data_IF_385260429775
#
_entry.id   IF_385260429775
#
_cell.length_a   1.000
_cell.length_b   1.000
_cell.length_c   1.000
_cell.angle_alpha   90.00
_cell.angle_beta   90.00
_cell.angle_gamma   90.00
#
_symmetry.space_group_name_H-M   'P 1'
#
loop_
_entity.id
_entity.type
_entity.pdbx_description
1 polymer ?
#
# COMPACT_ATOMS: atom_id res chain seq x y z
N UNK A 1 11.12 -10.44 -16.59
CA UNK A 1 10.08 -11.11 -15.63
C UNK A 1 10.24 -10.52 -14.67
N UNK A 2 9.63 -9.19 -13.83
CA UNK A 2 9.58 -8.50 -12.92
C UNK A 2 9.20 -9.50 -11.63
N UNK A 3 8.44 -10.34 -11.87
CA UNK A 3 8.36 -11.00 -10.42
C UNK A 3 9.55 -11.93 -10.00
N UNK A 4 10.02 -12.63 -10.68
CA UNK A 4 10.98 -13.59 -10.39
C UNK A 4 12.26 -12.02 -10.12
N UNK A 5 12.50 -11.54 -9.96
CA UNK A 5 13.47 -10.59 -9.53
C UNK A 5 12.71 -9.72 -7.96
N UNK A 6 11.79 -9.47 -7.88
CA UNK A 6 10.90 -9.93 -7.04
C UNK A 6 11.12 -10.83 -5.52
N UNK A 7 11.01 -11.88 -6.05
CA UNK A 7 10.86 -13.23 -5.82
C UNK A 7 12.64 -13.50 -5.04
N UNK A 8 13.17 -12.88 -6.15
CA UNK A 8 14.39 -13.41 -5.82
C UNK A 8 15.49 -12.58 -4.78
N UNK A 9 14.97 -11.37 -4.42
CA UNK A 9 15.28 -10.44 -3.79
C UNK A 9 14.59 -10.11 -2.10
N UNK A 10 13.24 -11.12 -2.17
CA UNK A 10 12.42 -10.57 -1.04
C UNK A 10 13.39 -10.14 0.76
N UNK A 11 14.47 -11.30 1.02
CA UNK A 11 15.19 -10.90 2.01
C UNK A 11 15.81 -9.42 2.19
N UNK A 12 16.76 -9.24 0.91
CA UNK A 12 17.33 -8.13 0.95
C UNK A 12 16.40 -6.84 1.12
N UNK A 13 15.09 -6.95 0.48
CA UNK A 13 14.07 -5.96 0.08
C UNK A 13 13.50 -5.72 1.85
N UNK A 14 13.63 -6.63 2.46
CA UNK A 14 13.08 -6.69 3.98
C UNK A 14 13.86 -6.07 4.54
N UNK A 15 15.76 -6.11 4.79
CA UNK A 15 16.63 -5.59 5.25
C UNK A 15 17.14 -4.23 4.70
N UNK A 16 16.53 -3.38 3.17
CA UNK A 16 16.52 -2.48 3.09
C UNK A 16 15.50 -1.69 3.78
N UNK A 17 13.76 -1.99 3.71
CA UNK A 17 12.87 -1.38 4.29
C UNK A 17 13.20 -0.70 6.42
N UNK A 18 13.98 -2.24 6.74
CA UNK A 18 14.22 -1.46 7.92
C UNK A 18 15.65 -0.27 8.22
N UNK A 19 15.91 -0.04 7.20
CA UNK A 19 16.89 0.78 7.16
C UNK A 19 16.45 2.28 7.83
N UNK A 20 15.09 2.65 7.36
CA UNK A 20 14.23 3.56 7.25
C UNK A 20 13.05 3.61 8.18
N UNK A 21 13.53 2.60 9.67
CA UNK A 21 12.64 2.58 10.50
C UNK A 21 12.46 4.15 10.88
N UNK A 22 12.46 5.43 11.30
CA UNK A 22 11.80 6.32 11.66
C UNK A 22 10.29 6.70 10.60
N UNK A 23 11.09 6.87 9.34
CA UNK A 23 10.10 7.17 8.37
C UNK A 23 8.91 5.96 8.56
N UNK A 24 9.24 4.68 8.62
CA UNK A 24 7.66 4.00 8.54
C UNK A 24 7.27 4.52 10.24
N UNK A 25 7.79 4.45 11.25
CA UNK A 25 7.20 4.81 12.42
C UNK A 25 6.06 5.95 12.04
N UNK A 26 6.53 6.96 11.33
CA UNK A 26 5.42 8.17 11.31
C UNK A 26 4.54 7.59 9.87
N UNK A 27 5.17 7.27 9.44
CA UNK A 27 3.40 6.38 8.24
C UNK A 27 3.16 5.25 9.12
N UNK A 28 3.18 4.84 10.15
CA UNK A 28 1.95 4.43 10.86
C UNK A 28 1.12 5.44 11.52
N UNK A 29 1.72 5.97 12.27
CA UNK A 29 1.52 7.14 13.31
C UNK A 29 0.18 7.91 12.15
N UNK A 30 0.28 8.18 10.48
CA UNK A 30 -0.40 8.71 10.15
C UNK A 30 -1.50 7.85 9.72
N UNK A 31 -1.01 6.54 9.43
CA UNK A 31 -2.12 5.53 8.56
C UNK A 31 -3.31 5.30 9.81
N UNK A 32 -2.71 5.03 11.22
CA UNK A 32 -3.45 4.25 12.54
C UNK A 32 -5.10 4.86 12.25
N UNK A 33 -5.21 6.27 12.51
CA UNK A 33 -6.59 7.09 12.70
C UNK A 33 -7.46 6.94 11.36
N UNK A 34 -6.59 6.80 10.03
CA UNK A 34 -6.84 6.60 8.63
C UNK A 34 -7.38 5.69 8.54
N UNK A 35 -7.40 4.66 9.37
CA UNK A 35 -7.69 2.73 9.10
C UNK A 35 -8.66 2.48 10.35
N UNK A 36 -8.51 3.25 11.32
CA UNK A 36 -9.46 3.22 12.14
C UNK A 36 -10.62 2.84 12.22
N UNK A 37 -11.12 0.52 12.66
CA UNK A 37 -12.29 0.31 12.37
C UNK A 37 -12.69 0.38 10.66
N UNK A 38 -11.63 0.52 9.80
CA UNK A 38 -12.02 0.44 8.48
C UNK A 38 -11.84 -1.04 8.21
N UNK A 39 -12.28 -1.44 7.09
CA UNK A 39 -12.13 -2.85 5.79
C UNK A 39 -10.71 -2.48 4.83
N UNK A 40 -9.76 -2.91 5.32
CA UNK A 40 -8.78 -1.82 4.33
C UNK A 40 -8.10 -2.68 2.75
N UNK A 41 -8.02 -2.51 2.69
CA UNK A 41 -6.80 -3.31 1.19
C UNK A 41 -5.62 -3.00 1.17
N UNK A 42 -4.52 -3.33 1.42
CA UNK A 42 -3.16 -3.31 0.56
C UNK A 42 -2.70 -3.99 -0.42
N UNK A 43 -1.91 -3.20 -1.16
CA UNK A 43 -1.85 -3.64 -2.78
C UNK A 43 0.05 -3.69 -2.63
N UNK A 44 0.42 -4.21 -3.22
CA UNK A 44 2.09 -4.50 -3.65
C UNK A 44 2.47 -4.20 -1.80
N UNK A 45 1.71 -5.41 -0.63
CA UNK A 45 2.34 -5.67 0.85
C UNK A 45 4.27 -5.64 0.96
N UNK A 46 4.99 -6.64 -0.17
CA UNK A 46 5.96 -7.22 -0.16
C UNK A 46 6.18 -7.91 1.48
N UNK A 47 6.37 -7.67 2.01
CA UNK A 47 6.98 -8.25 3.51
C UNK A 47 5.79 -8.43 4.45
N UNK A 48 5.16 -7.12 3.87
CA UNK A 48 3.69 -6.98 5.02
C UNK A 48 4.16 -5.83 6.21
N UNK A 49 5.02 -4.91 5.90
CA UNK A 49 5.74 -4.49 7.23
C UNK A 49 3.99 -3.36 7.68
N UNK A 50 4.14 -2.71 6.83
CA UNK A 50 2.61 -1.36 6.86
C UNK A 50 1.43 -2.22 7.48
N UNK A 51 0.94 -3.16 6.58
CA UNK A 51 -0.19 -3.96 7.40
C UNK A 51 -0.05 -4.82 8.50
N UNK A 52 1.21 -5.30 9.52
CA UNK A 52 1.64 -5.79 10.32
C UNK A 52 1.53 -4.98 11.67
N UNK A 53 1.79 -3.55 11.23
CA UNK A 53 1.86 -2.25 12.07
C UNK A 53 0.94 -1.43 11.97
N UNK A 54 -0.37 -1.80 11.46
CA UNK A 54 -1.79 -1.06 11.40
C UNK A 54 -2.74 -1.72 11.53
N UNK A 55 -2.79 -3.09 11.77
CA UNK A 55 -3.45 -3.91 11.81
C UNK A 55 -4.26 -4.01 13.14
N UNK A 56 -4.25 -3.33 13.89
CA UNK A 56 -4.45 -3.28 15.24
C UNK A 56 -5.80 -2.18 15.52
N UNK A 57 -5.82 -0.87 14.57
CA UNK A 57 -6.74 0.13 14.32
C UNK A 57 -7.24 -0.60 13.17
N UNK A 58 -7.68 -1.54 12.46
CA UNK A 58 -8.35 -1.83 11.53
C UNK A 58 -9.25 -2.92 11.84
N UNK A 59 -10.49 -3.13 11.05
CA UNK A 59 -11.46 -3.81 11.26
C UNK A 59 -11.13 -5.50 10.62
N UNK A 60 -10.18 -5.29 9.08
CA UNK A 60 -9.97 -5.91 8.63
C UNK A 60 -8.24 -5.67 7.81
N UNK A 61 -7.85 -6.16 7.03
CA UNK A 61 -6.67 -5.86 6.46
C UNK A 61 -6.43 -7.26 5.47
N UNK A 62 -7.04 -6.97 4.46
CA UNK A 62 -6.67 -7.91 2.97
C UNK A 62 -4.80 -7.14 2.64
N UNK A 63 -3.99 -8.35 2.61
CA UNK A 63 -2.73 -7.61 2.29
C UNK A 63 -2.24 -8.59 0.86
N UNK A 64 -2.25 -7.89 -0.26
CA UNK A 64 -1.43 -8.56 -1.06
C UNK A 64 -0.36 -8.18 -2.25
N UNK A 65 0.53 -9.28 -2.87
CA UNK A 65 1.44 -8.83 -3.51
C UNK A 65 1.58 -9.79 -4.64
N UNK A 66 1.75 -9.24 -5.81
CA UNK A 66 2.06 -10.33 -6.94
C UNK A 66 2.95 -10.85 -6.92
N UNK A 67 4.23 -11.74 -5.60
CA UNK A 67 4.90 -12.09 -5.39
C UNK A 67 4.61 -13.18 -4.56
N UNK A 68 4.79 -14.66 -4.81
CA UNK A 68 4.41 -15.87 -3.90
C UNK A 68 5.66 -15.71 -2.68
N UNK A 69 6.55 -15.46 -3.00
CA UNK A 69 8.09 -15.10 -2.20
C UNK A 69 7.77 -14.34 -0.68
N UNK A 70 7.37 -13.09 -1.41
CA UNK A 70 7.03 -11.69 -0.70
C UNK A 70 5.94 -12.36 0.16
N UNK A 71 4.61 -13.13 -0.05
CA UNK A 71 3.92 -12.92 0.76
C UNK A 71 4.02 -14.69 1.79
N UNK A 72 4.73 -15.45 1.24
CA UNK A 72 5.69 -16.34 2.31
C UNK A 72 6.02 -15.81 3.52
N UNK A 73 6.96 -14.94 3.36
CA UNK A 73 7.92 -13.87 4.26
C UNK A 73 7.00 -13.04 5.31
N UNK A 74 5.77 -12.43 4.66
CA UNK A 74 4.81 -12.30 5.04
C UNK A 74 3.77 -13.05 6.35
N UNK A 75 3.23 -13.99 5.94
CA UNK A 75 2.65 -14.72 6.60
C UNK A 75 3.56 -15.42 7.88
N UNK A 76 4.92 -14.94 8.07
CA UNK A 76 5.65 -15.70 8.99
C UNK A 76 5.23 -15.01 10.49
N UNK A 77 5.11 -15.72 11.32
CA UNK A 77 4.67 -15.09 12.45
C UNK A 77 3.66 -14.29 13.06
N UNK A 78 2.51 -14.08 11.75
CA UNK A 78 1.74 -13.55 12.09
C UNK A 78 0.50 -14.33 12.73
N UNK A 79 -0.23 -13.72 14.01
CA UNK A 79 -1.04 -14.27 14.99
C UNK A 79 -2.42 -13.40 14.61
N UNK A 80 -2.95 -12.18 13.95
CA UNK A 80 -3.69 -11.39 14.38
C UNK A 80 -4.92 -12.00 13.10
N UNK A 81 -5.65 -12.35 13.68
CA UNK A 81 -6.79 -12.57 12.84
C UNK A 81 -7.97 -12.11 12.32
N UNK A 82 -7.42 -10.73 11.69
CA UNK A 82 -7.61 -9.22 11.10
C UNK A 82 -6.93 -9.28 10.04
N UNK A 83 -5.79 -10.07 9.94
CA UNK A 83 -4.83 -9.72 8.78
C UNK A 83 -4.73 -11.10 7.90
N UNK A 84 -5.22 -11.06 6.35
CA UNK A 84 -4.67 -12.17 5.78
C UNK A 84 -3.80 -11.45 4.55
N UNK A 85 -2.87 -12.46 4.58
CA UNK A 85 -2.17 -12.24 2.85
C UNK A 85 -2.59 -13.23 2.03
N UNK A 86 -2.27 -12.89 0.68
CA UNK A 86 -2.74 -13.36 -0.68
C UNK A 86 -1.75 -12.90 -1.86
N UNK A 87 -1.79 -13.68 -2.47
CA UNK A 87 -1.10 -13.49 -3.88
C UNK A 87 -1.91 -13.03 -4.82
N UNK A 88 -1.89 -12.05 -5.05
CA UNK A 88 -2.96 -11.40 -5.92
C UNK A 88 -2.03 -10.22 -7.00
N UNK A 89 -3.27 -10.36 -8.19
CA UNK A 89 -2.68 -9.40 -9.10
C UNK A 89 -3.50 -8.34 -8.94
N UNK A 90 -3.24 -6.85 -9.34
CA UNK A 90 -3.79 -5.73 -8.84
C UNK A 90 -4.66 -5.44 -9.79
N UNK A 91 -4.53 -5.89 -11.09
CA UNK A 91 -5.26 -5.74 -12.52
C UNK A 91 -6.07 -5.95 -12.19
N UNK A 92 -6.37 -6.93 -11.52
CA UNK A 92 -7.77 -8.06 -11.64
C UNK A 92 -7.94 -8.60 -9.97
N UNK A 93 -8.47 -7.77 -9.50
CA UNK A 93 -8.75 -8.31 -7.75
C UNK A 93 -9.87 -8.74 -7.50
N UNK A 94 -9.96 -9.93 -6.73
CA UNK A 94 -10.87 -11.05 -6.40
C UNK A 94 -11.88 -10.38 -5.74
N UNK A 95 -11.66 -9.70 -5.65
CA UNK A 95 -13.00 -8.81 -4.51
C UNK A 95 -14.32 -7.97 -5.08
N UNK A 96 -15.39 -8.04 -4.50
CA UNK A 96 -16.36 -7.63 -5.48
C UNK A 96 -16.66 -6.07 -4.93
N UNK A 97 -17.05 -5.38 -5.55
CA UNK A 97 -17.49 -3.91 -6.28
C UNK A 97 -17.35 -3.41 -4.30
N UNK A 98 -17.47 -2.37 -4.05
CA UNK A 98 -17.13 -1.23 -2.90
C UNK A 98 -17.14 -2.31 -1.99
N UNK A 99 -16.26 -3.07 -1.72
CA UNK A 99 -15.75 -4.05 -0.39
C UNK A 99 -14.99 -3.27 0.52
N UNK A 100 -14.05 -2.30 0.28
CA UNK A 100 -12.98 -1.34 1.02
C UNK A 100 -13.94 -0.26 1.27
N UNK A 101 -12.92 0.29 2.47
CA UNK A 101 -13.18 1.72 3.39
C UNK A 101 -12.23 2.07 2.63
N UNK A 102 -10.66 1.78 2.58
CA UNK A 102 -9.43 2.44 2.32
C UNK A 102 -8.43 0.95 1.60
N UNK A 103 -8.00 1.91 1.01
CA UNK A 103 -6.88 1.23 -0.08
C UNK A 103 -5.39 1.77 0.00
N UNK A 104 -4.51 1.15 0.55
CA UNK A 104 -3.09 1.71 0.67
C UNK A 104 -2.18 0.94 -0.56
N UNK A 105 -1.73 1.83 -1.12
CA UNK A 105 -0.41 1.72 -2.07
C UNK A 105 0.76 2.00 -2.02
N UNK A 106 1.74 1.54 -0.80
CA UNK A 106 2.80 1.94 -0.70
C UNK A 106 4.31 2.05 -1.71
N UNK A 107 4.77 2.94 -2.40
CA UNK A 107 6.05 2.69 -3.35
C UNK A 107 6.27 2.14 -4.32
N UNK A 108 4.72 2.19 -5.05
CA UNK A 108 4.30 1.21 -6.15
C UNK A 108 3.72 1.89 -7.35
N UNK A 109 2.58 2.69 -7.18
CA UNK A 109 1.71 2.94 -8.32
C UNK A 109 2.74 3.97 -9.48
N UNK A 110 3.96 4.53 -9.23
CA UNK A 110 4.70 5.25 -10.13
C UNK A 110 5.69 3.93 -11.05
N UNK A 111 5.81 3.03 -10.45
CA UNK A 111 6.54 2.14 -11.05
C UNK A 111 5.44 1.17 -11.80
N UNK A 112 4.72 1.31 -11.57
CA UNK A 112 3.46 -0.04 -11.91
C UNK A 112 3.46 0.51 -13.55
N UNK A 113 3.48 -0.67 -14.80
CA UNK A 113 2.70 -0.47 -15.83
C UNK A 113 1.48 -0.58 -15.82
N UNK A 114 0.87 0.10 -16.79
CA UNK A 114 -0.88 1.12 -16.85
C UNK A 114 -1.31 1.24 -15.67
N UNK A 115 -0.81 2.63 -14.94
CA UNK A 115 -1.26 2.45 -13.46
C UNK A 115 -2.62 2.97 -13.39
N UNK A 116 -3.25 3.46 -14.71
CA UNK A 116 -4.94 3.54 -14.96
C UNK A 116 -5.23 2.26 -14.63
N UNK A 117 -4.73 1.27 -14.96
CA UNK A 117 -5.53 0.08 -15.33
C UNK A 117 -6.10 -0.44 -13.50
N UNK A 118 -4.66 -0.13 -12.33
CA UNK A 118 -4.68 -0.71 -11.57
C UNK A 118 -5.82 0.15 -10.89
N UNK A 119 -5.66 1.88 -10.76
CA UNK A 119 -6.48 2.90 -10.65
C UNK A 119 -8.00 2.01 -10.75
N UNK A 120 -8.72 1.77 -12.25
CA UNK A 120 -9.59 1.28 -12.39
C UNK A 120 -10.23 0.24 -11.31
N UNK A 121 -9.10 -0.54 -11.11
CA UNK A 121 -9.32 -1.66 -10.15
C UNK A 121 -9.71 -1.17 -8.88
N UNK A 122 -8.85 -0.37 -8.60
CA UNK A 122 -9.05 0.23 -6.88
C UNK A 122 -10.36 0.79 -6.97
N UNK A 123 -10.80 1.58 -7.93
CA UNK A 123 -12.13 2.21 -7.57
C UNK A 123 -13.23 1.22 -7.74
N UNK A 124 -12.94 0.50 -8.16
CA UNK A 124 -14.01 -0.79 -8.53
C UNK A 124 -14.45 -1.11 -7.08
N UNK A 125 -13.38 -1.23 -6.29
CA UNK A 125 -13.50 -2.30 -5.12
C UNK A 125 -13.43 -1.72 -3.39
N UNK A 126 -13.13 0.28 -3.96
CA UNK A 126 -13.36 1.08 -2.71
C UNK A 126 -15.02 1.61 -3.32
N UNK A 127 -15.23 1.97 -1.69
CA UNK A 127 -16.99 2.25 -1.43
C UNK A 127 -16.73 3.51 -2.33
N UNK A 128 -17.95 4.01 -1.87
CA UNK A 128 -17.96 5.40 -2.78
C UNK A 128 -17.52 6.98 -1.83
N UNK A 129 -17.34 6.44 -0.70
CA UNK A 129 -16.50 7.50 0.26
C UNK A 129 -15.11 6.99 0.86
N UNK A 130 -14.60 5.73 0.13
CA UNK A 130 -13.60 5.24 0.34
C UNK A 130 -12.15 5.91 0.00
N UNK A 131 -11.34 5.76 0.48
CA UNK A 131 -10.03 6.56 0.50
C UNK A 131 -8.94 5.81 -0.12
N UNK A 132 -8.13 6.48 -1.47
CA UNK A 132 -6.71 5.57 -1.79
C UNK A 132 -5.68 6.27 -1.01
N UNK A 133 -4.48 5.43 -0.23
CA UNK A 133 -3.34 6.06 0.42
C UNK A 133 -2.47 5.34 -0.39
N UNK A 134 -1.78 6.43 -1.01
CA UNK A 134 -0.09 6.04 -1.32
C UNK A 134 1.02 6.62 -1.30
N UNK A 135 1.21 6.02 0.08
CA UNK A 135 2.54 6.86 0.69
C UNK A 135 3.84 6.42 -0.31
N UNK A 136 4.56 7.69 -0.02
CA UNK A 136 5.70 7.56 -0.39
C UNK A 136 7.01 7.98 0.19
N UNK A 137 8.35 7.09 0.12
CA UNK A 137 9.25 7.66 0.44
C UNK A 137 10.37 8.59 -0.97
N UNK A 138 10.43 9.93 -0.13
CA UNK A 138 11.59 10.60 -0.97
C UNK A 138 12.21 10.14 -0.24
N UNK A 139 13.84 9.75 -0.94
CA UNK A 139 15.01 9.60 -0.05
C UNK A 139 15.67 11.35 -0.53
N UNK A 140 15.62 12.08 0.02
CA UNK A 140 16.53 13.26 -0.06
C UNK A 140 17.93 13.32 0.06
N UNK A 141 18.63 13.10 -1.06
CA UNK A 141 19.92 13.01 -0.64
C UNK A 141 20.35 13.98 0.49
N UNK A 142 21.11 13.30 1.70
CA UNK A 142 22.00 13.22 2.72
C UNK A 142 20.38 14.07 3.53
N UNK A 143 19.41 13.82 3.63
CA UNK A 143 18.44 14.27 5.09
C UNK A 143 18.67 12.52 6.05
N UNK A 144 18.58 12.78 7.07
CA UNK A 144 18.59 11.99 8.12
C UNK A 144 17.42 11.38 8.50
N UNK A 145 16.84 12.48 7.74
CA UNK A 145 15.11 11.86 7.87
C UNK A 145 14.47 12.33 6.81
N UNK A 146 14.20 10.79 5.89
CA UNK A 146 13.30 10.58 4.59
C UNK A 146 12.01 11.25 5.30
N UNK A 147 11.76 11.95 4.17
CA UNK A 147 10.37 12.43 4.21
C UNK A 147 9.26 11.69 3.72
N UNK A 148 8.09 11.61 4.77
CA UNK A 148 7.13 10.52 4.33
C UNK A 148 6.00 11.46 3.57
N UNK A 149 6.03 11.51 2.44
CA UNK A 149 4.75 11.90 1.60
C UNK A 149 3.61 11.03 1.33
N UNK A 150 2.35 10.99 1.81
CA UNK A 150 1.17 10.04 1.21
C UNK A 150 0.44 11.54 0.89
N UNK A 151 -0.17 10.30 -0.23
CA UNK A 151 -1.23 10.95 -0.84
C UNK A 151 -2.23 10.09 -0.70
N UNK A 152 -3.56 11.09 -0.05
CA UNK A 152 -5.29 10.45 0.21
C UNK A 152 -6.12 10.85 -1.17
N UNK A 153 -6.56 10.44 -1.48
CA UNK A 153 -7.06 10.88 -2.63
C UNK A 153 -8.71 10.11 -2.61
N UNK A 154 -10.11 10.52 -2.08
CA UNK A 154 -11.58 10.38 -3.01
C UNK A 154 -11.84 9.75 -4.37
N UNK A 155 -11.52 8.70 -4.87
CA UNK A 155 -11.51 8.57 -6.21
C UNK A 155 -13.00 8.75 -6.62
N UNK A 156 -13.93 8.83 -6.14
CA UNK A 156 -15.27 8.89 -6.52
C UNK A 156 -14.98 10.25 -7.27
N UNK A 157 -15.57 10.28 -8.20
CA UNK A 157 -15.39 11.42 -9.48
C UNK A 157 -14.26 11.87 -9.75
N UNK A 158 -13.10 11.42 -9.58
CA UNK A 158 -11.74 11.99 -10.17
C UNK A 158 -11.91 11.05 -11.75
N UNK A 159 -11.01 12.19 -12.41
CA UNK A 159 -11.18 11.50 -13.98
C UNK A 159 -10.16 10.72 -14.32
N UNK A 160 -9.83 9.40 -14.21
CA UNK A 160 -8.74 8.64 -14.44
C UNK A 160 -7.93 8.82 -15.57
N UNK A 161 -8.08 10.52 -16.62
CA UNK A 161 -7.23 10.37 -17.87
C UNK A 161 -6.14 11.15 -17.80
N UNK A 162 -6.41 11.84 -16.04
CA UNK A 162 -5.18 12.77 -15.98
C UNK A 162 -4.14 13.00 -15.51
N UNK A 163 -3.06 12.79 -16.16
CA UNK A 163 -1.67 12.78 -15.90
C UNK A 163 -1.55 13.18 -14.36
N UNK A 164 -0.67 12.08 -13.33
CA UNK A 164 -0.63 12.96 -12.15
C UNK A 164 0.33 13.94 -11.97
N UNK A 165 0.07 15.12 -11.62
CA UNK A 165 0.67 16.25 -12.00
C UNK A 165 1.22 16.11 -10.28
N UNK A 166 2.90 16.74 -9.37
CA UNK A 166 3.25 16.86 -8.49
C UNK A 166 2.50 18.01 -7.28
N UNK A 167 1.42 18.57 -8.24
CA UNK A 167 0.41 18.86 -7.12
C UNK A 167 -0.48 18.58 -6.72
N UNK A 168 -0.71 16.80 -7.25
CA UNK A 168 -1.51 15.69 -6.86
C UNK A 168 -1.41 15.16 -5.61
N UNK A 169 0.21 15.70 -5.11
CA UNK A 169 0.46 15.21 -3.71
C UNK A 169 0.49 16.32 -2.89
N UNK A 170 -0.62 15.74 -1.69
CA UNK A 170 -0.66 16.46 -0.79
C UNK A 170 0.90 16.29 0.58
N UNK A 171 1.60 16.94 0.87
CA UNK A 171 2.97 17.13 1.74
C UNK A 171 1.95 17.35 2.77
N UNK A 172 2.50 16.35 3.75
CA UNK A 172 1.84 16.25 5.26
C UNK A 172 3.37 16.50 5.95
N UNK A 173 3.47 17.85 6.61
CA UNK A 173 4.65 17.93 7.35
C UNK A 173 4.18 17.69 9.18
#
# INVERSE_FOLDING_TARGET
>A
NSQNFWDKNAGRYDRFMRKDAAAYERLYELLRPVVQHKTVLELATGTGLIAKNIVRSADHIEATDASQEMIEQAKQGVKSTKLYFSVQDMFHLPYADESFDVVIVANALHIVPEPERALSEIRRVLKDDGMLVAPTFTHADNAFFGKVKAFFMKLAGFPLHSKWTSADYLSFL
#
